data_IF_835569887754
#
_entry.id   IF_835569887754
#
_cell.length_a   1.000
_cell.length_b   1.000
_cell.length_c   1.000
_cell.angle_alpha   90.00
_cell.angle_beta   90.00
_cell.angle_gamma   90.00
#
_symmetry.space_group_name_H-M   'P 1'
#
loop_
_entity.id
_entity.type
_entity.pdbx_description
1 polymer ?
#
# COMPACT_ATOMS: atom_id res chain seq x y z
N UNK A 1 8.71 -19.60 -27.29
CA UNK A 1 7.31 -19.04 -27.73
C UNK A 1 7.03 -17.94 -27.06
N UNK A 2 6.12 -16.71 -27.86
CA UNK A 2 6.51 -15.61 -27.58
C UNK A 2 4.87 -15.57 -26.94
N UNK A 3 4.44 -15.64 -25.48
CA UNK A 3 2.91 -15.39 -25.12
C UNK A 3 2.19 -14.26 -24.49
N UNK A 4 1.15 -13.54 -25.63
CA UNK A 4 0.61 -12.83 -25.13
C UNK A 4 -0.17 -12.48 -24.15
N UNK A 5 -0.17 -11.63 -23.23
CA UNK A 5 -1.31 -11.53 -21.83
C UNK A 5 -2.83 -11.47 -22.81
N UNK A 6 -3.70 -12.38 -22.16
CA UNK A 6 -4.77 -11.91 -22.61
C UNK A 6 -5.48 -10.75 -22.01
N UNK A 7 -5.66 -9.90 -23.19
CA UNK A 7 -6.63 -8.77 -22.83
C UNK A 7 -7.87 -8.56 -21.80
N UNK A 8 -8.39 -9.69 -21.97
CA UNK A 8 -9.71 -10.07 -21.00
C UNK A 8 -9.40 -9.88 -19.49
N UNK A 9 -8.21 -10.07 -19.30
CA UNK A 9 -7.69 -10.21 -17.66
C UNK A 9 -7.47 -8.66 -17.19
N UNK A 10 -6.91 -8.19 -18.02
CA UNK A 10 -6.63 -6.40 -18.02
C UNK A 10 -7.81 -5.16 -17.58
N UNK A 11 -9.24 -6.01 -18.85
CA UNK A 11 -10.34 -5.20 -18.95
C UNK A 11 -11.05 -5.83 -17.20
N UNK A 12 -10.73 -7.09 -16.96
CA UNK A 12 -11.66 -7.29 -15.03
C UNK A 12 -11.35 -6.75 -14.53
N UNK A 13 -9.62 -6.41 -13.93
CA UNK A 13 -9.66 -5.56 -12.59
C UNK A 13 -9.86 -4.17 -12.84
N UNK A 14 -9.90 -3.28 -14.31
CA UNK A 14 -10.33 -2.29 -14.71
C UNK A 14 -12.07 -2.40 -14.08
N UNK A 15 -12.81 -3.21 -14.11
CA UNK A 15 -14.24 -3.20 -14.24
C UNK A 15 -14.41 -3.45 -12.53
N UNK A 16 -13.77 -4.38 -12.03
CA UNK A 16 -13.99 -4.06 -10.70
C UNK A 16 -13.43 -2.93 -9.54
N UNK A 17 -12.52 -1.95 -10.32
CA UNK A 17 -12.82 -1.08 -9.47
C UNK A 17 -14.03 -0.17 -9.68
N UNK A 18 -14.41 -0.26 -11.06
CA UNK A 18 -15.66 1.13 -11.72
C UNK A 18 -16.85 0.07 -10.73
N UNK A 19 -17.26 -0.76 -10.34
CA UNK A 19 -18.54 -1.60 -9.82
C UNK A 19 -18.46 -1.04 -8.53
N UNK A 20 -17.24 -0.55 -7.56
CA UNK A 20 -17.80 -0.89 -6.05
C UNK A 20 -18.11 0.88 -5.47
N UNK A 21 -18.88 1.45 -6.59
CA UNK A 21 -20.31 2.35 -6.08
C UNK A 21 -19.34 3.25 -5.08
N UNK A 22 -18.21 3.31 -5.11
CA UNK A 22 -18.02 4.68 -4.39
C UNK A 22 -17.95 5.92 -5.18
N UNK A 23 -18.72 7.25 -4.43
CA UNK A 23 -18.71 8.43 -6.42
C UNK A 23 -17.36 8.31 -6.09
N UNK A 24 -16.97 8.27 -7.43
CA UNK A 24 -15.86 8.93 -8.23
C UNK A 24 -16.67 10.00 -9.18
N UNK A 25 -16.74 11.33 -8.56
CA UNK A 25 -16.56 12.51 -9.24
C UNK A 25 -15.85 13.41 -8.73
N UNK A 26 -14.54 13.72 -8.88
CA UNK A 26 -14.27 15.04 -8.43
C UNK A 26 -13.10 14.93 -9.57
N UNK A 27 -12.81 15.87 -9.94
CA UNK A 27 -11.12 16.55 -10.98
C UNK A 27 -10.12 16.20 -9.88
N UNK A 28 -9.12 15.72 -10.35
CA UNK A 28 -7.61 16.08 -10.38
C UNK A 28 -7.28 17.82 -9.63
N UNK A 29 -7.09 18.39 -8.93
CA UNK A 29 -6.16 19.80 -8.70
C UNK A 29 -5.40 19.38 -9.32
N UNK A 30 -5.23 21.12 -10.10
CA UNK A 30 -4.40 21.48 -10.66
C UNK A 30 -3.11 21.84 -9.95
N UNK A 31 -1.96 21.15 -9.39
CA UNK A 31 -0.93 22.05 -9.09
C UNK A 31 -0.19 23.35 -10.07
N UNK A 32 0.13 24.17 -8.68
CA UNK A 32 0.49 25.44 -9.99
C UNK A 32 2.16 24.71 -10.46
N UNK A 33 2.30 25.31 -11.03
CA UNK A 33 3.38 25.47 -12.08
C UNK A 33 5.09 26.26 -10.80
N UNK A 34 5.24 25.35 -10.02
CA UNK A 34 6.31 25.50 -9.10
C UNK A 34 7.07 24.53 -8.05
N UNK A 35 5.75 23.74 -7.51
CA UNK A 35 6.16 22.81 -6.47
C UNK A 35 6.66 21.41 -6.76
N UNK A 36 8.09 21.10 -6.41
CA UNK A 36 8.48 20.29 -6.93
C UNK A 36 8.49 19.26 -5.80
N UNK A 37 8.06 19.29 -4.29
CA UNK A 37 7.35 18.20 -3.38
C UNK A 37 6.08 17.18 -4.18
N UNK A 38 5.02 18.54 -4.52
CA UNK A 38 3.84 17.82 -5.29
C UNK A 38 3.93 16.97 -6.79
N UNK A 39 5.18 17.51 -7.66
CA UNK A 39 5.43 16.59 -8.30
C UNK A 39 5.76 15.14 -8.10
N UNK A 40 6.74 14.91 -7.02
CA UNK A 40 7.09 13.69 -6.51
C UNK A 40 6.00 12.88 -5.77
N UNK A 41 4.84 13.56 -4.85
CA UNK A 41 4.08 12.85 -4.55
C UNK A 41 2.94 11.87 -5.68
N UNK A 42 2.76 12.57 -6.96
CA UNK A 42 2.16 11.99 -7.84
C UNK A 42 2.63 10.59 -8.50
N UNK A 43 3.90 10.26 -8.09
CA UNK A 43 4.63 9.17 -8.45
C UNK A 43 3.75 7.97 -7.80
N UNK A 44 3.08 6.90 -8.29
CA UNK A 44 2.28 5.88 -8.44
C UNK A 44 3.49 4.63 -7.48
N UNK A 45 3.48 4.66 -5.83
CA UNK A 45 4.52 3.49 -5.34
C UNK A 45 3.18 2.50 -4.27
N UNK A 46 2.58 2.32 -4.77
CA UNK A 46 1.68 1.01 -3.68
C UNK A 46 2.07 -0.22 -5.21
N UNK A 47 2.55 -0.94 -4.47
CA UNK A 47 2.89 -2.87 -5.37
C UNK A 47 1.73 -3.52 -4.84
N UNK A 48 1.05 -4.01 -5.31
CA UNK A 48 0.65 -5.94 -5.69
C UNK A 48 0.57 -6.27 -4.05
N UNK A 49 -0.88 -7.03 -4.39
CA UNK A 49 -1.02 -7.94 -3.80
C UNK A 49 -0.73 -8.93 -5.24
N UNK A 50 0.17 -10.02 -4.50
CA UNK A 50 0.70 -11.32 -5.25
C UNK A 50 -0.33 -12.56 -5.16
N UNK A 51 -0.39 -13.22 -5.75
CA UNK A 51 -1.23 -14.44 -5.71
C UNK A 51 0.14 -15.29 -6.44
N UNK A 52 0.53 -16.63 -6.04
CA UNK A 52 1.45 -17.54 -6.34
C UNK A 52 0.69 -18.69 -6.87
N UNK A 53 0.73 -18.70 -8.37
CA UNK A 53 0.26 -20.28 -8.45
C UNK A 53 1.51 -20.83 -8.98
N UNK A 54 1.97 -21.92 -8.94
CA UNK A 54 3.18 -22.89 -9.73
C UNK A 54 3.76 -22.56 -10.68
N UNK A 55 2.92 -21.67 -11.51
CA UNK A 55 3.26 -21.43 -13.00
C UNK A 55 2.11 -19.63 -13.62
N UNK A 56 1.13 -19.18 -12.54
CA UNK A 56 0.88 -18.27 -12.73
C UNK A 56 1.29 -16.78 -11.88
N UNK A 57 1.81 -15.88 -11.61
CA UNK A 57 2.02 -14.43 -10.81
C UNK A 57 0.51 -14.04 -11.18
N UNK A 58 -0.43 -14.26 -10.32
CA UNK A 58 -1.28 -13.30 -10.37
C UNK A 58 -0.85 -11.78 -9.10
N UNK A 59 -0.89 -10.61 -10.05
CA UNK A 59 -0.93 -9.13 -9.55
C UNK A 59 -2.29 -8.68 -9.63
N UNK A 60 -2.76 -8.54 -8.36
CA UNK A 60 -3.66 -7.61 -8.26
C UNK A 60 -2.84 -6.37 -7.72
N UNK A 61 -3.00 -5.35 -8.58
CA UNK A 61 -2.38 -4.02 -8.66
C UNK A 61 -3.11 -2.79 -7.77
N UNK A 62 -3.52 -2.48 -6.48
CA UNK A 62 -3.75 -1.51 -5.91
C UNK A 62 -3.20 -0.14 -6.19
N UNK A 63 -3.51 0.51 -7.84
CA UNK A 63 -3.01 1.69 -8.15
C UNK A 63 -3.72 2.98 -7.97
N UNK A 64 -5.01 3.06 -7.31
CA UNK A 64 -6.03 3.62 -7.06
C UNK A 64 -6.81 3.58 -6.14
N UNK A 65 -5.83 3.47 -5.07
CA UNK A 65 -6.16 3.69 -3.05
C UNK A 65 -6.32 4.94 -3.36
N UNK A 66 -6.75 5.19 -2.12
CA UNK A 66 -7.04 6.80 -2.29
C UNK A 66 -5.69 7.61 -1.71
N UNK A 67 -5.68 8.61 -2.10
CA UNK A 67 -4.30 9.09 -1.59
C UNK A 67 -4.59 10.65 -0.15
N UNK A 68 -3.11 10.58 0.26
CA UNK A 68 -3.04 11.65 0.45
C UNK A 68 -2.74 13.03 0.17
N UNK A 69 -2.65 14.07 0.75
CA UNK A 69 -3.62 14.76 1.32
C UNK A 69 -5.17 14.66 1.07
N UNK A 70 -5.36 14.22 0.32
CA UNK A 70 -6.87 14.18 -0.19
C UNK A 70 -8.12 13.35 0.70
N UNK A 71 -7.13 12.09 0.74
CA UNK A 71 -8.03 10.78 1.93
C UNK A 71 -6.48 10.43 2.46
N UNK A 72 -6.97 10.76 4.13
CA UNK A 72 -6.18 10.62 5.14
C UNK A 72 -6.10 9.06 5.84
N UNK A 73 -5.61 8.84 6.71
CA UNK A 73 -5.69 7.50 7.30
C UNK A 73 -6.80 7.59 8.28
N UNK A 74 -8.07 6.44 7.97
CA UNK A 74 -7.79 5.04 7.91
C UNK A 74 -8.11 4.65 6.13
N UNK A 75 -8.37 5.22 5.68
CA UNK A 75 -8.95 5.32 4.43
C UNK A 75 -7.88 4.31 3.21
N UNK A 76 -6.93 4.81 2.79
CA UNK A 76 -5.94 4.52 2.28
C UNK A 76 -5.61 2.94 2.50
N UNK A 77 -5.46 2.41 3.91
CA UNK A 77 -5.57 0.78 4.29
C UNK A 77 -6.92 -0.01 4.28
N UNK A 78 -7.99 0.93 4.24
CA UNK A 78 -9.44 0.52 4.19
C UNK A 78 -9.43 -0.17 2.50
N UNK A 79 -9.22 0.59 1.77
CA UNK A 79 -9.13 0.61 0.25
C UNK A 79 -8.39 -0.69 -0.06
N UNK A 80 -6.84 -0.96 0.86
CA UNK A 80 -6.11 -2.08 0.17
C UNK A 80 -6.45 -3.76 0.97
N UNK A 81 -7.42 -3.20 1.96
CA UNK A 81 -8.05 -4.55 2.70
C UNK A 81 -9.44 -4.91 2.15
N UNK A 82 -10.37 -3.76 1.27
CA UNK A 82 -11.14 -4.23 0.30
C UNK A 82 -10.66 -5.15 -0.46
N UNK A 83 -9.84 -4.59 -1.15
CA UNK A 83 -9.19 -5.46 -2.60
C UNK A 83 -8.49 -6.93 -1.92
N UNK A 84 -8.21 -7.30 -0.58
CA UNK A 84 -7.45 -8.36 -0.44
C UNK A 84 -8.76 -9.40 0.17
N UNK A 85 -9.75 -8.78 0.39
CA UNK A 85 -10.86 -9.62 0.55
C UNK A 85 -11.71 -9.83 -0.23
N UNK A 86 -11.99 -9.03 -1.54
CA UNK A 86 -12.43 -9.43 -2.83
C UNK A 86 -11.72 -10.22 -3.23
N UNK A 87 -10.13 -10.23 -3.92
CA UNK A 87 -9.52 -11.51 -4.10
C UNK A 87 -9.79 -12.54 -3.33
N UNK A 88 -9.82 -12.42 -2.10
CA UNK A 88 -10.08 -14.21 -1.10
C UNK A 88 -11.30 -14.59 -1.90
N UNK A 89 -12.56 -13.69 -1.52
CA UNK A 89 -13.61 -13.98 -2.30
C UNK A 89 -13.66 -14.36 -3.39
N UNK A 90 -13.12 -14.14 -4.30
CA UNK A 90 -13.00 -14.84 -6.09
C UNK A 90 -11.84 -15.56 -6.46
N UNK A 91 -11.14 -16.02 -5.21
CA UNK A 91 -9.90 -16.44 -5.53
C UNK A 91 -9.64 -17.75 -6.52
N UNK A 92 -10.97 -18.76 -6.05
CA UNK A 92 -11.57 -20.05 -6.98
C UNK A 92 -11.62 -19.66 -8.40
N UNK A 93 -12.46 -18.38 -8.50
CA UNK A 93 -12.95 -17.97 -10.29
C UNK A 93 -11.40 -17.58 -10.97
N UNK A 94 -10.70 -16.57 -10.14
CA UNK A 94 -9.64 -16.48 -10.53
C UNK A 94 -8.13 -17.25 -10.82
N UNK A 95 -8.75 -18.97 -10.50
CA UNK A 95 -7.68 -19.99 -10.05
C UNK A 95 -7.02 -19.53 -9.35
N UNK A 96 -6.63 -18.36 -8.45
CA UNK A 96 -5.86 -18.43 -7.39
C UNK A 96 -6.07 -19.18 -6.07
N UNK A 97 -5.14 -19.62 -5.17
CA UNK A 97 -4.78 -20.15 -4.19
C UNK A 97 -4.78 -19.31 -3.31
N UNK A 98 -5.39 -18.85 -2.12
CA UNK A 98 -5.91 -18.32 -0.97
C UNK A 98 -4.68 -18.46 0.04
N UNK A 99 -4.15 -19.53 0.05
CA UNK A 99 -2.98 -20.16 0.94
C UNK A 99 -1.26 -19.81 0.26
N UNK A 100 -1.75 -18.84 -0.15
CA UNK A 100 -0.36 -18.46 -1.49
C UNK A 100 -0.66 -16.99 -1.80
N UNK A 101 -1.17 -16.12 -1.20
CA UNK A 101 -1.43 -14.91 -1.20
C UNK A 101 -0.45 -14.27 -0.57
N UNK A 102 0.75 -13.49 -1.26
CA UNK A 102 1.31 -12.64 -0.45
C UNK A 102 1.11 -11.42 -0.86
N UNK A 103 2.05 -10.17 0.45
CA UNK A 103 1.82 -8.54 -0.21
C UNK A 103 2.72 -7.93 -0.49
N UNK A 104 4.00 -6.63 -1.39
CA UNK A 104 4.37 -6.41 -1.76
C UNK A 104 4.27 -4.49 -1.76
N UNK A 105 5.27 -4.52 -0.88
CA UNK A 105 5.15 -2.77 -1.23
C UNK A 105 6.59 -2.16 -1.27
N UNK A 106 6.15 -0.81 -2.09
CA UNK A 106 7.72 0.06 -1.61
C UNK A 106 7.39 0.91 -1.10
N UNK A 107 8.59 1.70 -0.18
CA UNK A 107 8.09 3.05 0.42
C UNK A 107 6.88 3.14 1.32
N UNK A 108 6.63 3.92 1.13
CA UNK A 108 5.13 4.14 1.50
C UNK A 108 4.00 3.07 1.46
N UNK A 109 4.23 2.37 0.13
CA UNK A 109 3.30 1.08 -0.23
C UNK A 109 4.16 -0.31 0.45
N UNK A 110 5.32 0.26 0.88
CA UNK A 110 6.08 -0.84 2.30
C UNK A 110 5.06 -0.70 3.22
N UNK A 111 5.07 0.45 4.10
CA UNK A 111 4.25 0.94 5.09
C UNK A 111 2.64 0.37 5.25
N UNK A 112 2.12 0.37 3.86
CA UNK A 112 1.13 -0.12 3.30
C UNK A 112 0.68 -1.61 3.60
N UNK A 113 1.62 -2.44 2.91
CA UNK A 113 1.76 -3.83 2.94
C UNK A 113 2.19 -4.14 4.43
N UNK A 114 3.03 -3.64 4.96
CA UNK A 114 3.04 -3.87 7.14
C UNK A 114 1.77 -3.96 7.48
N UNK A 115 1.16 -2.53 7.14
CA UNK A 115 0.04 -1.99 8.23
C UNK A 115 -1.66 -2.92 7.54
N UNK A 116 -1.24 -3.66 5.83
CA UNK A 116 -2.54 -4.54 5.69
C UNK A 116 -2.17 -5.96 6.54
N UNK A 117 -1.32 -6.67 6.53
CA UNK A 117 -0.69 -7.52 7.41
C UNK A 117 -0.84 -7.60 8.82
N UNK A 118 -1.15 -6.47 9.56
CA UNK A 118 -1.52 -6.30 10.70
C UNK A 118 -2.85 -5.67 10.62
N UNK A 119 -3.65 -5.53 9.96
CA UNK A 119 -4.58 -5.42 9.89
C UNK A 119 -5.91 -6.61 9.45
N UNK A 120 -5.17 -8.10 8.19
CA UNK A 120 -5.71 -9.09 8.14
C UNK A 120 -5.23 -9.64 9.07
N UNK A 121 -4.15 -9.87 9.90
CA UNK A 121 -4.21 -11.03 11.04
C UNK A 121 -5.09 -10.43 12.12
N UNK A 122 -5.12 -8.99 12.18
CA UNK A 122 -5.97 -8.85 13.97
C UNK A 122 -7.61 -8.94 12.95
N UNK A 123 -7.87 -8.79 11.87
CA UNK A 123 -9.34 -9.21 11.53
C UNK A 123 -9.76 -10.70 11.38
N UNK A 124 -8.71 -11.69 11.43
CA UNK A 124 -8.90 -12.99 11.10
C UNK A 124 -9.02 -13.18 9.59
N UNK A 125 -7.97 -12.91 9.03
CA UNK A 125 -8.57 -13.42 7.33
C UNK A 125 -7.96 -14.82 7.32
N UNK A 126 -8.50 -15.62 6.98
CA UNK A 126 -8.31 -16.97 6.87
C UNK A 126 -8.80 -17.48 5.26
N UNK A 127 -7.35 -18.30 4.70
CA UNK A 127 -6.11 -18.63 5.10
C UNK A 127 -5.51 -16.91 5.85
N UNK A 128 -4.43 -16.86 5.85
CA UNK A 128 -3.91 -16.09 6.31
C UNK A 128 -2.21 -15.30 5.14
N UNK A 129 -2.11 -13.79 5.45
CA UNK A 129 -1.05 -13.63 3.67
C UNK A 129 0.08 -14.40 4.35
N UNK A 130 0.24 -15.44 3.29
CA UNK A 130 1.68 -16.11 3.24
C UNK A 130 3.08 -15.47 3.11
N UNK A 131 2.79 -14.56 2.96
CA UNK A 131 3.97 -13.42 3.00
C UNK A 131 4.00 -11.83 2.72
N UNK A 132 4.79 -11.24 2.99
CA UNK A 132 4.98 -9.90 2.98
C UNK A 132 6.55 -9.49 2.60
N UNK A 133 6.40 -8.68 1.10
CA UNK A 133 7.81 -8.03 0.97
C UNK A 133 8.20 -6.81 0.79
N UNK A 134 8.96 -6.43 1.76
CA UNK A 134 8.89 -4.67 2.25
C UNK A 134 10.15 -4.05 1.48
N UNK A 135 9.71 -3.23 0.49
CA UNK A 135 11.22 -2.76 -0.06
C UNK A 135 11.15 -1.31 0.46
N UNK A 136 12.63 -1.08 1.25
CA UNK A 136 12.77 0.42 1.76
C UNK A 136 11.64 1.08 2.28
N UNK A 137 10.44 0.09 3.15
CA UNK A 137 9.70 0.71 3.66
C UNK A 137 9.47 1.80 4.90
N UNK A 138 8.48 2.32 4.73
CA UNK A 138 8.03 3.64 5.57
C UNK A 138 7.40 2.79 6.70
N UNK A 139 8.03 2.66 7.48
CA UNK A 139 7.49 2.01 8.46
C UNK A 139 6.65 2.81 9.99
N UNK A 140 7.92 4.37 10.22
CA UNK A 140 7.48 4.95 11.34
C UNK A 140 7.24 6.58 10.88
N UNK A 141 6.87 7.05 11.79
CA UNK A 141 6.27 8.72 11.66
C UNK A 141 7.12 9.34 12.43
N UNK A 142 7.66 8.59 13.28
CA UNK A 142 8.45 9.55 14.14
C UNK A 142 9.63 9.63 13.22
N UNK A 143 9.99 11.27 12.77
CA UNK A 143 11.02 11.55 11.98
C UNK A 143 12.05 12.03 12.75
N UNK A 144 13.34 11.03 12.62
CA UNK A 144 14.91 11.04 13.17
C UNK A 144 14.91 12.62 12.47
N UNK A 145 16.29 12.75 13.33
CA UNK A 145 16.86 13.91 12.70
C UNK A 145 17.98 13.25 11.13
N UNK A 146 18.23 14.74 10.62
CA UNK A 146 18.87 14.57 9.61
C UNK A 146 20.48 14.00 9.37
N UNK A 147 20.88 12.62 8.68
CA UNK A 147 22.05 12.69 9.14
C UNK A 147 23.13 13.67 7.59
N UNK A 148 24.23 14.06 8.22
CA UNK A 148 24.32 15.08 7.11
C UNK A 148 25.07 14.28 6.10
N UNK A 149 25.80 13.25 6.65
CA UNK A 149 26.80 12.83 5.97
C UNK A 149 26.15 11.87 4.87
N UNK A 150 24.94 11.42 4.91
CA UNK A 150 24.42 10.55 4.47
C UNK A 150 23.30 11.52 3.32
N UNK A 151 22.97 12.56 3.92
CA UNK A 151 22.02 13.70 2.95
C UNK A 151 22.49 13.97 1.29
N UNK A 152 24.12 14.09 0.99
CA UNK A 152 24.37 14.24 -0.01
C UNK A 152 23.94 12.91 -1.08
N UNK A 153 23.78 11.35 -0.68
CA UNK A 153 24.14 10.33 -0.92
C UNK A 153 22.17 9.89 -1.21
N UNK A 154 21.37 10.73 -0.59
CA UNK A 154 19.63 10.10 -0.27
C UNK A 154 19.08 11.30 -1.66
N UNK A 155 17.97 9.78 -1.59
CA UNK A 155 17.08 10.81 -2.89
C UNK A 155 15.86 11.42 -2.13
N UNK A 156 15.69 10.93 -0.88
CA UNK A 156 14.00 11.71 -0.05
C UNK A 156 14.78 11.60 1.32
N UNK A 157 14.81 12.85 1.65
CA UNK A 157 14.89 13.86 2.99
C UNK A 157 14.26 13.62 3.96
N UNK A 158 14.55 14.51 4.67
CA UNK A 158 13.82 14.80 6.46
C UNK A 158 12.49 15.29 5.90
N UNK A 159 12.88 16.42 4.67
CA UNK A 159 11.50 17.12 5.06
C UNK A 159 10.46 16.62 3.81
N UNK A 160 11.15 15.76 3.01
CA UNK A 160 10.04 14.79 2.40
C UNK A 160 8.80 14.27 3.47
N UNK A 161 10.12 13.36 4.14
CA UNK A 161 9.24 12.57 5.22
C UNK A 161 8.02 13.31 6.48
N UNK A 162 8.96 14.37 6.60
CA UNK A 162 7.76 14.93 7.41
C UNK A 162 7.19 15.70 6.81
N UNK A 163 6.85 16.10 5.41
CA UNK A 163 5.54 16.15 4.90
C UNK A 163 4.26 15.08 4.57
N UNK A 164 5.32 13.88 4.17
CA UNK A 164 4.45 12.62 3.32
C UNK A 164 3.57 12.12 5.05
N UNK A 165 4.23 11.65 6.20
CA UNK A 165 3.72 11.32 7.08
C UNK A 165 2.68 12.68 7.55
N UNK A 166 2.74 14.02 7.50
CA UNK A 166 2.12 15.17 8.12
C UNK A 166 1.07 15.05 7.08
N UNK A 167 0.94 14.99 5.61
CA UNK A 167 -0.08 14.48 4.57
C UNK A 167 -1.13 13.36 4.63
N UNK A 168 -0.56 12.19 5.49
CA UNK A 168 -1.34 11.06 5.95
C UNK A 168 -1.95 10.91 7.13
N UNK A 169 -1.38 11.87 8.01
CA UNK A 169 -1.82 12.33 9.46
C UNK A 169 -2.30 13.38 9.86
N UNK A 170 -2.51 14.06 9.08
CA UNK A 170 -3.11 15.44 9.57
C UNK A 170 -2.25 16.25 10.65
N UNK A 171 -1.25 16.20 10.33
CA UNK A 171 -0.07 17.14 11.32
C UNK A 171 -0.38 16.42 12.49
N UNK A 172 -0.61 15.06 12.61
CA UNK A 172 -0.36 14.34 14.12
C UNK A 172 0.90 13.47 13.71
N UNK A 173 1.73 13.60 13.04
CA UNK A 173 3.22 12.60 12.89
C UNK A 173 3.86 13.02 14.21
N UNK A 174 4.56 11.68 14.58
CA UNK A 174 5.29 11.77 15.90
C UNK A 174 4.33 11.87 17.38
N UNK A 175 3.04 12.12 17.06
CA UNK A 175 2.12 11.86 18.33
C UNK A 175 2.07 10.40 19.12
N UNK A 176 1.60 10.37 20.49
CA UNK A 176 1.41 9.46 20.75
C UNK A 176 -0.18 8.46 20.57
N UNK A 177 -1.03 9.20 20.07
CA UNK A 177 -1.71 8.54 19.21
C UNK A 177 -2.43 8.18 18.08
N UNK A 178 -1.41 8.11 17.56
CA UNK A 178 -0.69 7.41 15.87
C UNK A 178 -0.92 6.03 15.73
N UNK A 179 -1.88 5.29 15.18
CA UNK A 179 -2.35 4.11 14.65
C UNK A 179 -1.51 3.38 14.26
N UNK A 180 -0.90 2.02 14.87
CA UNK A 180 0.01 1.07 13.82
C UNK A 180 -0.31 0.54 12.71
N UNK A 181 -1.86 0.57 12.41
CA UNK A 181 -2.39 0.98 11.10
C UNK A 181 -1.85 1.95 10.17
N UNK A 182 -1.23 2.94 10.93
CA UNK A 182 -1.03 3.60 9.67
C UNK A 182 0.88 3.75 9.66
N UNK A 183 1.50 3.66 11.10
CA UNK A 183 2.78 3.24 11.23
C UNK A 183 2.97 2.12 11.52
N UNK A 184 3.62 1.03 10.99
CA UNK A 184 3.60 -0.48 11.39
C UNK A 184 4.33 -0.88 12.52
N UNK A 185 5.64 0.30 12.44
CA UNK A 185 7.02 0.31 13.22
C UNK A 185 6.16 0.62 15.31
N UNK A 186 4.89 0.83 15.43
CA UNK A 186 4.43 1.09 16.24
C UNK A 186 3.33 0.08 16.64
N UNK A 187 3.32 -1.70 16.04
CA UNK A 187 2.50 -2.46 16.67
C UNK A 187 3.18 -2.91 17.85
N UNK A 188 2.79 -3.05 19.22
CA UNK A 188 3.28 -4.02 20.12
C UNK A 188 3.59 -5.74 20.24
N UNK A 189 2.11 -6.34 19.03
CA UNK A 189 2.51 -7.42 19.02
C UNK A 189 2.53 -7.83 17.02
N UNK A 190 3.57 -8.41 16.95
CA UNK A 190 4.13 -8.51 15.69
C UNK A 190 3.98 -10.31 15.26
N UNK A 191 3.07 -11.40 16.65
CA UNK A 191 2.78 -12.97 16.56
C UNK A 191 2.02 -12.96 15.27
N UNK A 192 1.86 -14.21 14.97
CA UNK A 192 1.72 -14.29 13.48
C UNK A 192 1.56 -13.59 12.54
N UNK A 193 2.35 -12.68 12.27
CA UNK A 193 2.63 -11.77 10.91
C UNK A 193 2.97 -12.94 9.81
N UNK A 194 2.20 -12.68 8.78
CA UNK A 194 3.40 -12.91 7.47
C UNK A 194 4.94 -13.10 7.77
N UNK A 195 5.85 -14.37 7.23
CA UNK A 195 7.62 -13.91 6.88
C UNK A 195 7.66 -12.65 6.25
N UNK A 196 8.92 -12.24 6.26
CA UNK A 196 9.24 -11.60 5.54
C UNK A 196 10.66 -11.54 4.81
N UNK A 197 10.78 -11.43 3.31
CA UNK A 197 12.23 -11.25 2.84
C UNK A 197 12.34 -9.93 2.64
#
# INVERSE_FOLDING_TARGET
MKYKIDPTFQSSVHRTLQDLSLPINRPTPRFPKGDIAARRQGSSFAKAVLALEPEVLGVVKTRDYRLAPEVRHPTPIEDCYAVLLWLHSNAKNLGVDNSRIAVVGLSAGGGLAAALSLVARDRGLHPPIAKQILLTPMLDDRNTETDAELLPFTTWTWDDNWTGWNALLDGMAGSSGVSAYAAPARAEDLKGLPPTD
#
